data_IF_066426976276
#
_entry.id   IF_066426976276
#
_cell.length_a   1.000
_cell.length_b   1.000
_cell.length_c   1.000
_cell.angle_alpha   90.00
_cell.angle_beta   90.00
_cell.angle_gamma   90.00
#
_symmetry.space_group_name_H-M   'P 1'
#
loop_
_entity.id
_entity.type
_entity.pdbx_description
1 polymer ?
#
# COMPACT_ATOMS: atom_id res chain seq x y z
N UNK A 1 22.22 59.66 -15.43
CA UNK A 1 20.48 59.21 -15.57
C UNK A 1 20.70 57.47 -15.09
N UNK A 2 20.46 56.90 -14.40
CA UNK A 2 20.90 55.48 -13.84
C UNK A 2 19.15 55.18 -13.71
N UNK A 3 18.70 54.48 -14.78
CA UNK A 3 17.39 53.56 -14.44
C UNK A 3 17.46 52.75 -13.72
N UNK A 4 17.23 52.25 -12.60
CA UNK A 4 16.72 51.24 -11.60
C UNK A 4 15.71 49.69 -12.46
N UNK A 5 16.17 48.78 -12.71
CA UNK A 5 15.84 47.89 -13.41
C UNK A 5 14.87 47.38 -11.85
N UNK A 6 13.63 47.46 -11.56
CA UNK A 6 12.64 46.83 -10.34
C UNK A 6 12.62 45.38 -10.46
N UNK A 7 13.39 44.93 -9.55
CA UNK A 7 12.80 43.00 -9.79
C UNK A 7 11.83 42.53 -8.68
N UNK A 8 10.73 42.31 -9.85
CA UNK A 8 9.39 41.68 -9.45
C UNK A 8 9.84 40.63 -8.27
N UNK A 9 8.96 40.51 -7.45
CA UNK A 9 9.25 39.26 -6.13
C UNK A 9 8.75 38.19 -6.68
N UNK A 10 9.33 37.01 -6.88
CA UNK A 10 9.23 35.73 -7.28
C UNK A 10 8.27 35.05 -6.04
N UNK A 11 7.08 35.23 -6.22
CA UNK A 11 5.46 34.41 -5.21
C UNK A 11 6.00 33.05 -5.47
N UNK A 12 6.67 32.51 -3.93
CA UNK A 12 6.42 31.31 -3.33
C UNK A 12 5.33 30.63 -3.12
N UNK A 13 5.05 29.96 -4.72
CA UNK A 13 4.20 29.05 -3.97
C UNK A 13 3.86 27.95 -3.24
N UNK A 14 3.64 28.02 -1.96
CA UNK A 14 3.24 27.09 -0.93
C UNK A 14 3.06 25.45 -1.39
N UNK A 15 3.91 24.82 -0.22
CA UNK A 15 3.77 23.67 -0.18
C UNK A 15 2.44 22.53 -1.23
N UNK A 16 2.48 22.28 -2.07
CA UNK A 16 0.91 21.49 -2.64
C UNK A 16 0.02 20.67 -0.91
N UNK A 17 -0.64 21.99 -1.14
CA UNK A 17 -2.33 20.98 -0.27
C UNK A 17 -2.81 19.63 -0.64
N UNK A 18 -2.41 18.36 0.10
CA UNK A 18 -1.94 16.94 -0.73
C UNK A 18 -4.06 16.78 0.01
N UNK A 19 -4.75 16.54 -0.96
CA UNK A 19 -6.10 16.54 -0.33
C UNK A 19 -6.28 14.87 -0.19
N UNK A 20 -7.17 14.75 0.44
CA UNK A 20 -7.37 13.22 1.09
C UNK A 20 -7.93 12.41 0.04
N UNK A 21 -8.33 12.97 -1.04
CA UNK A 21 -8.88 12.14 -2.50
C UNK A 21 -7.89 11.09 -2.72
N UNK A 22 -6.54 12.05 -2.61
CA UNK A 22 -5.04 11.38 -3.12
C UNK A 22 -4.30 9.77 -1.87
N UNK A 23 -4.99 9.71 -1.43
CA UNK A 23 -5.11 8.93 -0.48
C UNK A 23 -5.28 7.31 -1.38
N UNK A 24 -6.57 7.15 -1.77
CA UNK A 24 -7.14 5.88 -2.57
C UNK A 24 -6.44 6.14 -4.00
N UNK A 25 -5.11 5.82 -3.84
CA UNK A 25 -4.71 5.70 -5.42
C UNK A 25 -4.89 4.74 -6.33
N UNK A 26 -5.37 3.46 -5.21
CA UNK A 26 -6.25 2.25 -6.01
C UNK A 26 -7.16 1.59 -5.22
N UNK A 27 -8.33 2.11 -5.13
CA UNK A 27 -9.24 1.69 -3.99
C UNK A 27 -9.82 0.53 -3.78
N UNK A 28 -9.74 -0.48 -5.27
CA UNK A 28 -10.23 -1.67 -5.25
C UNK A 28 -9.33 -2.47 -4.37
N UNK A 29 -7.73 -2.46 -4.65
CA UNK A 29 -7.07 -3.09 -3.79
C UNK A 29 -7.32 -2.93 -2.36
N UNK A 30 -7.10 -1.82 -1.84
CA UNK A 30 -7.59 -1.37 -0.74
C UNK A 30 -8.71 -2.31 -0.18
N UNK A 31 -9.87 -2.21 -0.76
CA UNK A 31 -11.10 -2.27 -0.19
C UNK A 31 -11.11 -3.60 -0.38
N UNK A 32 -10.60 -4.71 -1.70
CA UNK A 32 -11.05 -6.40 -1.33
C UNK A 32 -10.29 -6.50 -0.37
N UNK A 33 -8.40 -6.60 -0.21
CA UNK A 33 -7.72 -7.20 1.12
C UNK A 33 -8.58 -6.61 2.26
N UNK A 34 -9.01 -5.45 2.73
CA UNK A 34 -9.14 -5.02 4.29
C UNK A 34 -10.81 -5.80 4.42
N UNK A 35 -11.53 -5.33 3.67
CA UNK A 35 -12.79 -6.32 3.23
C UNK A 35 -12.86 -7.50 3.71
N UNK A 36 -11.98 -8.16 3.04
CA UNK A 36 -11.54 -10.02 3.40
C UNK A 36 -11.48 -9.82 5.13
N UNK A 37 -10.08 -9.08 5.46
CA UNK A 37 -9.63 -9.47 6.78
C UNK A 37 -10.92 -9.06 7.68
N UNK A 38 -11.65 -7.44 7.18
CA UNK A 38 -12.94 -7.24 8.50
C UNK A 38 -13.81 -8.17 7.82
N UNK A 39 -14.15 -8.88 7.10
CA UNK A 39 -15.36 -9.80 6.58
C UNK A 39 -14.74 -11.04 7.51
N UNK A 40 -13.50 -11.68 7.28
CA UNK A 40 -13.75 -13.05 8.50
C UNK A 40 -13.32 -12.31 9.51
N UNK A 41 -12.81 -11.48 10.61
CA UNK A 41 -13.12 -10.97 11.91
C UNK A 41 -14.59 -10.67 12.10
N UNK A 42 -15.62 -10.16 11.11
CA UNK A 42 -17.17 -10.16 11.86
C UNK A 42 -17.08 -11.30 11.86
N UNK A 43 -17.06 -12.59 10.74
CA UNK A 43 -17.63 -13.91 10.93
C UNK A 43 -17.48 -14.49 12.66
N UNK A 44 -15.97 -14.42 12.38
CA UNK A 44 -15.51 -15.32 14.04
C UNK A 44 -15.86 -14.83 15.21
N UNK A 45 -15.85 -13.34 15.45
CA UNK A 45 -16.35 -12.29 15.95
C UNK A 45 -17.49 -12.78 16.33
N UNK A 46 -18.73 -12.48 15.66
CA UNK A 46 -20.30 -12.64 15.85
C UNK A 46 -20.27 -14.60 16.43
N UNK A 47 -19.27 -15.06 15.68
CA UNK A 47 -19.60 -16.73 16.45
C UNK A 47 -19.32 -17.10 17.60
N UNK A 48 -17.94 -16.27 17.65
CA UNK A 48 -17.72 -15.99 19.63
C UNK A 48 -18.70 -15.22 20.30
N UNK A 49 -19.23 -14.11 19.82
CA UNK A 49 -20.06 -13.31 20.35
C UNK A 49 -21.42 -13.90 20.57
N UNK A 50 -22.20 -15.23 19.53
CA UNK A 50 -23.32 -15.66 19.92
C UNK A 50 -23.28 -16.79 20.83
N UNK A 51 -21.73 -17.04 21.00
CA UNK A 51 -21.51 -18.11 22.01
C UNK A 51 -21.57 -17.64 23.14
N UNK A 52 -21.12 -16.12 23.37
CA UNK A 52 -21.18 -15.63 24.73
C UNK A 52 -22.40 -15.02 25.59
N UNK A 53 -23.11 -14.56 24.11
CA UNK A 53 -24.98 -14.02 24.59
C UNK A 53 -25.33 -15.39 25.31
N UNK A 54 -25.22 -16.59 24.19
CA UNK A 54 -25.71 -18.15 25.13
C UNK A 54 -25.73 -18.51 26.04
N UNK A 55 -24.32 -18.48 26.50
CA UNK A 55 -23.21 -18.66 28.22
C UNK A 55 -24.34 -17.60 28.92
N UNK A 56 -23.98 -16.48 28.66
CA UNK A 56 -24.47 -14.91 29.29
C UNK A 56 -26.14 -14.66 29.78
N UNK A 57 -26.80 -15.32 28.81
CA UNK A 57 -28.00 -15.84 28.85
C UNK A 57 -28.70 -16.94 30.05
N UNK A 58 -27.88 -18.23 30.06
CA UNK A 58 -27.95 -19.45 30.63
C UNK A 58 -27.43 -19.12 31.67
N UNK A 59 -26.44 -18.02 32.18
CA UNK A 59 -26.40 -17.63 33.40
C UNK A 59 -27.34 -16.81 34.05
N UNK A 60 -27.83 -15.92 33.55
CA UNK A 60 -28.92 -14.71 33.87
C UNK A 60 -30.64 -15.97 34.12
N UNK A 61 -30.12 -16.88 33.56
CA UNK A 61 -31.58 -17.66 33.78
C UNK A 61 -31.36 -18.41 35.15
N UNK A 62 -29.69 -18.93 35.58
CA UNK A 62 -29.97 -19.51 36.86
C UNK A 62 -29.68 -18.53 37.78
N UNK A 63 -29.85 -17.43 37.72
CA UNK A 63 -29.61 -16.49 38.86
C UNK A 63 -30.54 -15.83 38.75
N UNK A 64 -31.60 -16.05 37.81
CA UNK A 64 -32.53 -15.53 37.71
C UNK A 64 -33.95 -16.30 38.71
N UNK A 65 -33.60 -17.70 38.16
CA UNK A 65 -34.10 -18.96 38.70
C UNK A 65 -33.62 -19.03 40.73
N UNK A 66 -32.51 -18.72 41.05
CA UNK A 66 -32.24 -18.96 42.11
C UNK A 66 -32.65 -17.88 42.62
N UNK A 67 -32.96 -16.67 42.50
CA UNK A 67 -33.62 -15.40 42.88
C UNK A 67 -35.17 -15.76 43.37
N UNK A 68 -35.68 -15.93 42.05
CA UNK A 68 -37.51 -16.54 42.32
C UNK A 68 -37.24 -17.92 43.32
N UNK A 69 -36.55 -18.68 43.51
CA UNK A 69 -36.56 -19.46 44.79
C UNK A 69 -36.83 -18.83 45.93
N UNK A 70 -35.54 -17.66 46.40
CA UNK A 70 -35.72 -16.96 47.32
C UNK A 70 -37.07 -15.41 47.75
N UNK A 71 -37.77 -15.49 46.47
CA UNK A 71 -38.35 -14.51 46.22
C UNK A 71 -39.45 -14.53 47.52
N UNK A 72 -39.96 -13.86 48.07
CA UNK A 72 -40.72 -13.92 49.05
C UNK A 72 -42.71 -13.51 48.57
N UNK A 73 -42.83 -12.66 47.74
CA UNK A 73 -43.54 -12.03 47.02
C UNK A 73 -43.63 -12.10 45.39
N UNK A 74 -45.11 -12.18 44.84
CA UNK A 74 -44.77 -11.99 43.50
C UNK A 74 -44.34 -10.95 42.56
N UNK A 75 -44.41 -9.30 43.24
CA UNK A 75 -44.20 -8.45 43.09
C UNK A 75 -42.41 -8.62 43.04
N UNK A 76 -41.69 -8.98 43.80
CA UNK A 76 -40.22 -9.28 43.57
C UNK A 76 -39.66 -9.97 42.30
N UNK A 77 -40.84 -11.08 42.09
CA UNK A 77 -41.00 -11.77 41.13
C UNK A 77 -41.04 -11.03 39.62
N UNK A 78 -41.74 -10.12 39.60
CA UNK A 78 -41.63 -9.23 38.24
C UNK A 78 -40.37 -8.74 38.22
N UNK A 79 -40.04 -7.48 39.20
CA UNK A 79 -39.04 -7.14 38.76
C UNK A 79 -37.58 -7.74 38.29
N UNK A 80 -37.85 -9.14 39.42
CA UNK A 80 -36.17 -9.27 38.52
C UNK A 80 -36.30 -9.71 37.34
N UNK A 81 -37.47 -10.41 36.67
CA UNK A 81 -37.61 -10.58 34.75
C UNK A 81 -37.32 -9.45 34.04
N UNK A 82 -38.04 -8.40 34.81
CA UNK A 82 -37.61 -7.63 33.72
C UNK A 82 -36.02 -6.61 34.17
N UNK A 83 -35.19 -7.16 34.98
CA UNK A 83 -34.34 -6.62 34.86
C UNK A 83 -32.53 -7.69 34.30
N UNK A 84 -33.64 -8.99 34.87
CA UNK A 84 -32.82 -10.28 33.67
C UNK A 84 -32.91 -9.65 31.84
N UNK A 85 -33.88 -9.15 31.82
CA UNK A 85 -34.13 -8.89 30.10
C UNK A 85 -33.45 -7.02 29.75
N UNK A 86 -33.22 -6.37 30.41
CA UNK A 86 -32.46 -5.40 30.59
C UNK A 86 -31.51 -5.77 30.38
N UNK A 87 -30.70 -6.37 31.41
CA UNK A 87 -29.18 -6.68 31.39
C UNK A 87 -29.25 -7.97 29.88
N UNK A 88 -29.44 -8.62 29.61
CA UNK A 88 -29.39 -9.47 27.97
C UNK A 88 -29.34 -8.63 26.75
N UNK A 89 -30.04 -7.55 27.21
CA UNK A 89 -30.11 -6.68 26.14
C UNK A 89 -28.97 -5.19 26.16
N UNK A 90 -28.45 -4.87 27.17
CA UNK A 90 -26.88 -4.48 27.70
C UNK A 90 -25.90 -5.05 26.93
N UNK A 91 -25.95 -6.92 27.43
CA UNK A 91 -25.16 -7.49 26.83
C UNK A 91 -25.14 -7.42 25.29
N UNK A 92 -26.39 -7.87 25.03
CA UNK A 92 -26.02 -8.10 23.43
C UNK A 92 -25.32 -6.68 23.02
N UNK A 93 -25.87 -5.65 23.19
CA UNK A 93 -25.08 -4.52 22.68
C UNK A 93 -23.97 -4.35 22.94
N UNK A 94 -23.53 -4.17 23.77
CA UNK A 94 -22.40 -4.29 24.19
C UNK A 94 -20.78 -5.62 23.13
N UNK A 95 -21.81 -6.55 22.75
CA UNK A 95 -21.40 -7.57 21.71
C UNK A 95 -21.38 -6.87 20.67
N UNK A 96 -22.25 -6.71 20.16
CA UNK A 96 -22.39 -5.70 18.58
C UNK A 96 -21.55 -4.37 18.43
N UNK A 97 -21.68 -3.32 19.76
CA UNK A 97 -21.06 -2.65 20.00
C UNK A 97 -19.33 -2.89 19.81
N UNK A 98 -18.83 -3.83 20.16
CA UNK A 98 -17.47 -4.38 20.80
C UNK A 98 -16.94 -4.83 18.91
N UNK A 99 -17.97 -5.20 18.50
CA UNK A 99 -17.67 -6.11 16.91
C UNK A 99 -17.74 -5.16 16.58
N UNK A 100 -18.50 -4.32 16.08
CA UNK A 100 -18.70 -2.56 15.75
C UNK A 100 -17.30 -1.84 15.25
N UNK A 101 -16.89 -1.75 16.96
CA UNK A 101 -15.53 -0.65 17.27
C UNK A 101 -14.06 -1.85 16.71
N UNK A 102 -14.51 -2.59 16.68
CA UNK A 102 -13.05 -3.64 16.17
C UNK A 102 -13.20 -3.84 14.44
N UNK A 103 -14.10 -4.35 13.91
CA UNK A 103 -14.35 -4.31 12.45
C UNK A 103 -13.68 -2.62 12.31
N UNK A 104 -14.24 -1.49 12.69
CA UNK A 104 -13.68 -0.43 12.23
C UNK A 104 -12.29 -0.04 12.68
N UNK A 105 -11.85 -0.33 13.43
CA UNK A 105 -10.35 -0.26 13.70
C UNK A 105 -9.56 -1.22 12.84
N UNK A 106 -9.90 -2.33 12.67
CA UNK A 106 -9.32 -3.28 11.68
C UNK A 106 -9.80 -2.91 10.61
N UNK A 107 -10.53 -1.61 9.92
CA UNK A 107 -10.85 -1.65 8.69
C UNK A 107 -9.97 -0.47 8.47
N UNK A 108 -9.35 0.94 9.23
CA UNK A 108 -8.87 1.78 9.48
C UNK A 108 -7.47 1.66 9.56
N UNK A 109 -6.95 0.60 9.88
CA UNK A 109 -5.29 -0.08 9.93
C UNK A 109 -5.22 -0.76 8.93
N UNK A 110 -5.89 -1.26 8.05
CA UNK A 110 -5.52 -1.93 6.78
C UNK A 110 -5.38 -1.23 6.04
N UNK A 111 -6.78 0.20 5.81
CA UNK A 111 -6.39 1.26 5.12
C UNK A 111 -4.98 1.54 5.22
N UNK A 112 -4.50 1.75 5.90
CA UNK A 112 -3.32 2.53 6.23
C UNK A 112 -1.91 1.48 5.80
N UNK A 113 -2.37 0.49 6.77
CA UNK A 113 -1.03 -0.18 5.92
C UNK A 113 -1.11 -0.77 4.17
N UNK A 114 -2.35 -0.67 3.92
CA UNK A 114 -2.44 -0.77 2.49
C UNK A 114 -2.16 0.31 1.98
N UNK A 115 -2.13 1.25 2.17
CA UNK A 115 -1.61 2.54 1.57
C UNK A 115 0.71 2.43 0.95
N UNK A 116 1.17 1.79 2.37
CA UNK A 116 2.11 1.67 2.15
C UNK A 116 2.72 0.05 0.94
N UNK A 117 1.62 -0.57 0.71
CA UNK A 117 2.51 -1.06 -0.89
C UNK A 117 1.64 -0.60 -1.66
N UNK A 118 0.81 0.20 -2.52
CA UNK A 118 -0.12 -0.01 -3.27
C UNK A 118 0.77 1.40 -4.23
N UNK A 119 0.88 2.08 -3.50
CA UNK A 119 1.38 3.29 -4.37
C UNK A 119 3.39 2.91 -4.68
N UNK A 120 3.87 2.31 -3.67
CA UNK A 120 4.89 1.40 -4.70
C UNK A 120 4.54 0.89 -5.54
N UNK A 121 3.82 -0.04 -5.55
CA UNK A 121 3.38 -1.11 -6.71
C UNK A 121 3.57 -0.58 -7.76
N UNK A 122 2.68 0.38 -7.72
CA UNK A 122 2.24 1.53 -9.32
C UNK A 122 3.85 1.75 -9.76
N UNK A 123 4.79 2.72 -8.61
CA UNK A 123 6.05 3.34 -9.39
C UNK A 123 6.80 1.87 -9.75
N UNK A 124 6.72 1.02 -9.32
CA UNK A 124 8.02 -0.26 -9.42
C UNK A 124 7.25 -0.73 -11.46
N UNK A 125 5.72 -0.69 -11.54
CA UNK A 125 5.65 -1.13 -12.65
C UNK A 125 5.66 -0.27 -13.61
N UNK A 126 5.68 1.18 -13.19
CA UNK A 126 6.20 2.15 -14.43
C UNK A 126 7.90 2.22 -14.36
N UNK A 127 8.27 1.78 -13.46
CA UNK A 127 10.01 1.33 -13.70
C UNK A 127 10.44 0.43 -14.33
N UNK A 128 9.52 -0.67 -14.00
CA UNK A 128 10.32 -2.25 -14.78
C UNK A 128 9.71 -1.93 -16.51
N UNK A 129 8.50 -0.90 -16.67
CA UNK A 129 8.37 -0.49 -17.84
C UNK A 129 9.11 0.36 -18.73
N UNK A 130 9.81 1.26 -18.14
CA UNK A 130 11.14 2.06 -18.52
C UNK A 130 12.05 1.15 -18.92
N UNK A 131 12.44 -0.11 -18.06
CA UNK A 131 13.66 -0.98 -19.01
C UNK A 131 13.41 -1.44 -20.06
N UNK A 132 12.06 -2.10 -19.91
CA UNK A 132 11.71 -3.02 -20.98
C UNK A 132 11.58 -2.13 -21.96
N UNK A 133 11.22 -0.90 -22.12
CA UNK A 133 11.33 0.07 -23.36
C UNK A 133 13.01 0.46 -23.63
N UNK A 134 13.74 -0.34 -22.81
CA UNK A 134 15.14 0.08 -22.96
C UNK A 134 16.26 0.90 -22.19
N UNK A 135 15.19 2.05 -21.57
CA UNK A 135 15.75 2.65 -20.58
C UNK A 135 16.48 2.70 -19.33
N UNK A 136 17.48 2.13 -19.79
CA UNK A 136 18.43 1.71 -18.21
C UNK A 136 18.66 3.10 -16.64
N UNK A 137 18.06 3.97 -17.25
CA UNK A 137 17.67 5.05 -15.91
C UNK A 137 16.86 5.44 -15.10
N UNK A 138 16.67 4.71 -13.87
CA UNK A 138 15.25 4.59 -12.89
C UNK A 138 15.50 6.51 -12.42
N UNK A 139 14.70 6.70 -13.05
CA UNK A 139 13.88 7.91 -12.66
C UNK A 139 13.05 8.17 -10.76
N UNK A 140 13.56 8.38 -10.40
CA UNK A 140 13.98 8.44 -8.95
C UNK A 140 13.55 7.26 -8.00
N UNK A 141 13.83 7.54 -6.09
CA UNK A 141 13.60 6.77 -5.45
C UNK A 141 12.46 6.18 -5.08
N UNK A 142 11.68 4.83 -4.33
CA UNK A 142 11.13 4.62 -3.40
C UNK A 142 11.10 5.63 -2.15
N UNK A 143 9.97 5.86 -1.36
CA UNK A 143 10.06 6.49 0.14
C UNK A 143 10.08 5.51 0.53
N UNK A 144 11.48 5.86 2.17
CA UNK A 144 11.78 5.30 2.79
C UNK A 144 10.67 4.76 4.21
N UNK A 145 10.39 3.55 3.88
CA UNK A 145 9.28 3.18 4.96
C UNK A 145 8.17 2.62 4.11
N UNK A 146 8.40 2.08 2.86
CA UNK A 146 7.66 1.64 1.69
C UNK A 146 8.08 0.35 2.05
N UNK A 147 7.30 -0.71 2.21
CA UNK A 147 7.25 -2.12 1.85
C UNK A 147 8.04 -2.74 0.77
N UNK A 148 8.03 -2.20 -0.16
CA UNK A 148 8.51 -2.52 -1.94
C UNK A 148 9.86 -1.98 -1.54
N UNK A 149 10.77 -0.98 -0.82
CA UNK A 149 12.13 -0.80 -0.68
C UNK A 149 13.45 -1.84 -0.67
N UNK A 150 12.97 -2.74 -0.66
CA UNK A 150 13.73 -4.29 -0.43
C UNK A 150 13.85 -4.63 -1.91
N UNK A 151 12.67 -4.74 -2.53
CA UNK A 151 12.18 -4.95 -4.25
C UNK A 151 13.09 -4.19 -5.03
N UNK A 152 12.85 -2.30 -4.26
CA UNK A 152 13.55 -1.30 -5.61
C UNK A 152 14.94 -1.65 -5.30
N UNK A 153 15.55 -1.62 -3.87
CA UNK A 153 16.90 -2.14 -4.01
C UNK A 153 17.88 -2.94 -5.42
N UNK A 154 17.17 -4.03 -5.00
CA UNK A 154 17.46 -5.57 -6.36
C UNK A 154 17.06 -4.60 -7.44
N UNK A 155 16.31 -4.03 -7.80
CA UNK A 155 15.56 -3.54 -9.24
C UNK A 155 17.09 -2.31 -9.40
N UNK A 156 17.43 -1.63 -8.67
CA UNK A 156 18.63 -0.56 -8.64
C UNK A 156 19.72 -1.20 -9.33
N UNK A 157 19.99 -2.41 -8.38
CA UNK A 157 21.51 -2.70 -8.60
C UNK A 157 20.94 -3.94 -9.82
N UNK A 158 20.16 -4.40 -10.48
CA UNK A 158 19.68 -4.95 -11.54
C UNK A 158 19.78 -4.05 -12.70
N UNK A 159 19.51 -2.83 -12.52
CA UNK A 159 19.74 -1.86 -13.51
C UNK A 159 21.15 -1.49 -13.67
N UNK A 160 21.98 -1.17 -12.39
CA UNK A 160 23.17 -0.92 -12.92
C UNK A 160 24.03 -1.92 -13.37
N UNK A 161 23.69 -3.28 -12.82
CA UNK A 161 24.67 -4.55 -13.69
C UNK A 161 24.02 -4.68 -15.16
N UNK A 162 22.90 -4.05 -15.33
CA UNK A 162 22.60 -3.89 -16.82
C UNK A 162 23.99 -2.64 -18.07
N UNK A 163 23.52 -1.23 -17.01
CA UNK A 163 24.17 -0.71 -17.78
C UNK A 163 25.80 -1.09 -17.78
N UNK A 164 26.34 -1.42 -16.31
CA UNK A 164 27.65 -1.96 -16.78
C UNK A 164 28.09 -2.93 -17.92
N UNK A 165 27.23 -3.48 -18.30
CA UNK A 165 27.16 -4.19 -19.48
C UNK A 165 27.35 -4.30 -20.72
N UNK A 166 26.23 -2.99 -20.77
CA UNK A 166 26.24 -2.48 -21.58
C UNK A 166 27.02 -1.32 -22.64
N UNK A 167 27.52 -0.97 -21.37
CA UNK A 167 29.13 0.31 -20.97
C UNK A 167 30.35 -0.35 -21.99
N UNK A 168 30.69 -1.54 -21.16
CA UNK A 168 31.37 -2.52 -21.54
C UNK A 168 31.32 -3.62 -22.99
N UNK A 169 30.26 -3.45 -23.68
CA UNK A 169 29.78 -3.35 -24.80
C UNK A 169 30.32 -2.72 -25.90
N UNK A 170 29.78 -1.18 -25.31
CA UNK A 170 30.09 -0.12 -26.13
C UNK A 170 31.48 0.07 -26.20
N UNK A 171 32.28 0.08 -25.54
CA UNK A 171 33.97 0.29 -25.37
C UNK A 171 34.27 -0.99 -26.40
N UNK A 172 33.72 -2.05 -26.45
CA UNK A 172 34.35 -3.37 -27.21
C UNK A 172 34.15 -2.61 -28.73
N UNK A 173 32.75 -2.38 -28.72
CA UNK A 173 32.25 -2.07 -30.47
C UNK A 173 33.43 -0.86 -30.66
N UNK A 174 33.62 0.30 -29.56
CA UNK A 174 34.42 1.59 -30.21
C UNK A 174 35.63 0.68 -30.53
N UNK A 175 36.37 0.16 -30.29
CA UNK A 175 38.01 -0.41 -29.96
C UNK A 175 37.59 -0.99 -31.57
N UNK A 176 36.73 -2.00 -32.10
CA UNK A 176 36.61 -2.81 -33.23
C UNK A 176 36.41 -1.93 -34.00
N UNK A 177 35.57 -0.94 -34.28
CA UNK A 177 35.31 -0.12 -35.14
C UNK A 177 36.42 0.80 -35.53
N UNK A 178 37.65 0.97 -34.60
CA UNK A 178 38.73 1.71 -34.79
C UNK A 178 39.89 1.07 -35.52
N UNK A 179 39.74 -0.32 -34.70
CA UNK A 179 40.47 -1.09 -35.57
C UNK A 179 40.22 -1.80 -37.20
N UNK A 180 39.09 -1.36 -37.50
CA UNK A 180 38.74 -1.70 -38.67
C UNK A 180 38.68 -0.53 -39.87
N UNK A 181 38.99 0.64 -39.05
CA UNK A 181 39.35 2.04 -39.76
C UNK A 181 40.64 1.94 -39.93
N UNK A 182 41.55 1.32 -39.04
CA UNK A 182 43.15 1.62 -39.29
C UNK A 182 43.41 0.49 -40.49
N UNK A 183 42.07 -0.41 -40.93
CA UNK A 183 42.44 -1.66 -41.17
C UNK A 183 42.41 -1.12 -43.01
N UNK A 184 41.37 -0.04 -42.68
CA UNK A 184 41.21 0.66 -44.19
C UNK A 184 40.20 -0.09 -44.90
N UNK A 185 39.07 -0.50 -43.73
CA UNK A 185 37.71 -0.82 -44.12
C UNK A 185 36.89 0.36 -44.76
N UNK A 186 36.63 0.59 -46.05
CA UNK A 186 35.28 2.16 -46.11
C UNK A 186 34.29 2.20 -44.82
N UNK A 187 34.07 3.78 -45.07
CA UNK A 187 33.04 4.18 -44.12
C UNK A 187 31.97 3.69 -44.16
N UNK A 188 31.46 3.55 -45.50
CA UNK A 188 29.78 3.40 -45.85
C UNK A 188 29.68 1.53 -45.46
N UNK A 189 30.92 0.72 -45.65
CA UNK A 189 30.56 -0.49 -44.87
C UNK A 189 30.78 -0.73 -43.28
N UNK A 190 31.19 0.32 -42.65
CA UNK A 190 30.90 0.52 -41.01
C UNK A 190 29.89 1.38 -40.89
N UNK A 191 28.98 2.10 -41.72
CA UNK A 191 27.89 2.53 -41.28
C UNK A 191 26.88 2.11 -40.14
N UNK A 192 26.49 1.03 -40.17
CA UNK A 192 25.41 0.00 -39.78
C UNK A 192 25.82 -0.22 -38.53
N UNK A 193 26.91 -0.51 -37.95
CA UNK A 193 27.76 -1.09 -36.60
C UNK A 193 27.65 -0.12 -35.98
N UNK A 194 28.46 1.35 -36.65
CA UNK A 194 28.18 2.92 -35.93
C UNK A 194 26.70 3.19 -35.48
N UNK A 195 25.69 3.13 -36.22
CA UNK A 195 23.97 2.91 -35.94
C UNK A 195 23.63 2.16 -34.55
N UNK A 196 24.13 0.93 -34.23
CA UNK A 196 23.83 -0.05 -33.68
C UNK A 196 24.61 0.70 -32.58
N UNK A 197 25.67 1.35 -32.04
CA UNK A 197 26.61 1.88 -31.64
C UNK A 197 25.77 2.71 -30.78
N UNK A 198 25.60 3.58 -31.92
CA UNK A 198 24.66 5.05 -31.03
C UNK A 198 23.94 4.46 -30.98
N UNK A 199 22.75 3.85 -31.09
CA UNK A 199 21.61 3.08 -30.27
C UNK A 199 21.81 2.54 -29.04
N UNK A 200 22.69 2.04 -29.06
CA UNK A 200 23.32 1.10 -27.43
C UNK A 200 23.62 2.46 -26.44
N UNK A 201 24.28 3.31 -27.12
CA UNK A 201 25.00 4.49 -26.31
C UNK A 201 23.46 5.30 -25.47
N UNK A 202 22.28 5.44 -26.59
CA UNK A 202 21.20 6.26 -26.70
C UNK A 202 20.40 5.77 -25.22
N UNK A 203 20.31 4.09 -24.90
CA UNK A 203 19.86 3.52 -23.96
C UNK A 203 20.13 3.62 -22.12
N UNK A 204 21.26 4.49 -22.49
CA UNK A 204 22.16 4.84 -21.34
C UNK A 204 21.82 6.31 -20.27
N UNK A 205 21.37 7.15 -21.38
CA UNK A 205 21.14 8.70 -21.18
C UNK A 205 19.83 8.46 -20.62
#
# INVERSE_FOLDING_TARGET
MSADAETMPKETAGPPKRRLRNFLLNPRFQLKYTGMVVGVTVIVASALGFQAYDYSRSMSEMLAANDMMSALDDAAAELIIEESAAKDLEVLLSIIGGICVLALALGVTGIVVTHKLVGPTYKMKRLIGEIADGRLRLSGRLRKGDELLDLYIALERMVESLRATQQEEIDLLDVAIQKSRDAGTPEDALQDIVEVRERMASTLE
#
